data_IF_620290674391
#
_entry.id   IF_620290674391
#
_cell.length_a   1.000
_cell.length_b   1.000
_cell.length_c   1.000
_cell.angle_alpha   90.00
_cell.angle_beta   90.00
_cell.angle_gamma   90.00
#
_symmetry.space_group_name_H-M   'P 1'
#
loop_
_entity.id
_entity.type
_entity.pdbx_description
1 polymer ?
#
# COMPACT_ATOMS: atom_id res chain seq x y z
N UNK A 1 -41.10 -8.10 44.73
CA UNK A 1 -40.94 -8.07 44.24
C UNK A 1 -40.07 -8.13 43.92
N UNK A 2 -39.57 -7.50 43.75
CA UNK A 2 -38.76 -7.92 42.84
C UNK A 2 -37.87 -7.80 42.28
N UNK A 3 -37.76 -7.71 41.94
CA UNK A 3 -36.59 -7.05 41.09
C UNK A 3 -36.00 -7.46 40.56
N UNK A 4 -35.51 -7.11 40.05
CA UNK A 4 -34.62 -6.98 39.21
C UNK A 4 -33.70 -6.73 38.55
N UNK A 5 -33.24 -6.72 37.89
CA UNK A 5 -32.05 -6.48 37.46
C UNK A 5 -31.81 -6.32 36.64
N UNK A 6 -31.22 -6.19 36.09
CA UNK A 6 -30.52 -6.37 35.23
C UNK A 6 -29.71 -5.77 34.56
N UNK A 7 -28.88 -5.94 34.53
CA UNK A 7 -27.74 -5.45 34.05
C UNK A 7 -27.36 -5.64 33.13
N UNK A 8 -26.35 -5.54 32.48
CA UNK A 8 -26.21 -5.12 31.56
C UNK A 8 -25.03 -4.84 31.40
N UNK A 9 -24.10 -5.37 30.94
CA UNK A 9 -23.61 -5.02 30.42
C UNK A 9 -22.75 -4.62 29.61
N UNK A 10 -22.20 -4.32 29.16
CA UNK A 10 -21.83 -3.81 28.02
C UNK A 10 -21.14 -3.82 28.10
N UNK A 11 -20.29 -4.18 27.40
CA UNK A 11 -19.30 -4.09 26.63
C UNK A 11 -18.90 -3.73 26.00
N UNK A 12 -17.80 -3.19 26.02
CA UNK A 12 -17.19 -2.73 24.58
C UNK A 12 -16.40 -2.71 24.36
N UNK A 13 -15.65 -3.07 23.43
CA UNK A 13 -14.93 -3.01 22.79
C UNK A 13 -14.06 -2.50 22.58
N UNK A 14 -13.24 -2.34 21.84
CA UNK A 14 -12.53 -1.78 21.24
C UNK A 14 -11.83 -1.91 20.76
N UNK A 15 -11.52 -2.52 20.24
CA UNK A 15 -10.59 -2.73 19.43
C UNK A 15 -10.07 -1.64 18.69
N UNK A 16 -9.52 -1.49 18.62
CA UNK A 16 -8.86 -0.69 18.05
C UNK A 16 -7.89 -0.78 17.55
N UNK A 17 -6.76 -0.66 17.28
CA UNK A 17 -6.09 -0.97 17.14
C UNK A 17 -5.26 -0.23 16.30
N UNK A 18 -5.23 -0.14 15.73
CA UNK A 18 -4.63 0.78 15.26
C UNK A 18 -3.00 0.98 15.12
N UNK A 19 -2.23 0.51 14.82
CA UNK A 19 -1.47 0.30 14.68
C UNK A 19 -1.21 1.83 14.01
N UNK A 20 -0.47 1.69 13.37
CA UNK A 20 0.09 2.91 13.07
C UNK A 20 1.37 2.83 12.21
N UNK A 21 1.49 1.73 12.22
CA UNK A 21 2.86 1.87 11.41
C UNK A 21 3.02 2.04 9.99
N UNK A 22 4.00 2.54 9.86
CA UNK A 22 3.67 2.80 8.04
C UNK A 22 3.32 1.54 7.86
N UNK A 23 2.69 1.90 6.70
CA UNK A 23 2.07 0.61 6.09
C UNK A 23 3.31 0.20 4.61
N UNK A 24 3.62 -0.95 4.59
CA UNK A 24 4.84 -0.96 3.45
C UNK A 24 3.87 -1.02 2.29
N UNK A 25 4.13 -0.99 1.36
CA UNK A 25 3.46 -0.94 -0.38
C UNK A 25 3.27 -2.56 -0.14
N UNK A 26 1.88 -3.00 -1.47
CA UNK A 26 1.78 -4.02 -1.27
C UNK A 26 2.56 -4.84 -2.00
N UNK A 27 2.53 -6.06 -1.89
CA UNK A 27 3.15 -7.06 -2.07
C UNK A 27 2.84 -7.95 -3.77
N UNK A 28 3.38 -7.58 -4.87
CA UNK A 28 3.34 -8.21 -5.88
C UNK A 28 4.41 -8.85 -6.67
N UNK A 29 3.57 -9.54 -7.40
CA UNK A 29 4.84 -10.79 -8.22
C UNK A 29 5.22 -9.39 -9.37
N UNK A 30 6.58 -9.48 -9.38
CA UNK A 30 7.36 -9.00 -10.13
C UNK A 30 7.45 -8.79 -11.37
N UNK A 31 7.39 -9.98 -12.00
CA UNK A 31 7.06 -10.50 -13.32
C UNK A 31 5.69 -9.64 -13.62
N UNK A 32 4.58 -10.41 -12.62
CA UNK A 32 3.46 -9.73 -13.13
C UNK A 32 2.94 -8.15 -13.31
N UNK A 33 3.93 -7.46 -12.43
CA UNK A 33 4.08 -6.07 -12.02
C UNK A 33 4.43 -5.83 -13.39
N UNK A 34 5.83 -6.58 -14.62
CA UNK A 34 5.82 -5.46 -15.42
C UNK A 34 5.61 -5.70 -16.70
N UNK A 35 5.08 -6.89 -16.48
CA UNK A 35 3.84 -7.28 -17.79
C UNK A 35 2.76 -6.09 -18.02
N UNK A 36 2.17 -5.95 -16.66
CA UNK A 36 1.06 -5.16 -16.66
C UNK A 36 0.90 -3.09 -16.40
N UNK A 37 2.50 -2.94 -16.24
CA UNK A 37 2.49 -2.13 -15.81
C UNK A 37 3.26 -1.04 -16.89
N UNK A 38 2.23 -0.17 -18.01
CA UNK A 38 3.46 -0.09 -18.60
C UNK A 38 3.14 1.95 -18.58
N UNK A 39 3.94 2.50 -18.62
CA UNK A 39 3.81 4.12 -18.29
C UNK A 39 3.29 4.37 -20.09
N UNK A 40 2.48 5.33 -19.67
CA UNK A 40 1.73 6.48 -20.59
C UNK A 40 1.03 5.59 -21.03
N UNK A 41 0.46 4.12 -20.40
CA UNK A 41 -1.07 3.49 -20.67
C UNK A 41 -1.80 2.97 -19.46
N UNK A 42 -1.33 2.95 -18.20
CA UNK A 42 -1.75 2.03 -17.27
C UNK A 42 -2.67 2.69 -16.22
N UNK A 43 -3.64 2.82 -16.21
CA UNK A 43 -4.49 3.55 -15.02
C UNK A 43 -4.40 3.23 -14.03
N UNK A 44 -5.04 3.92 -13.35
CA UNK A 44 -5.42 3.76 -12.00
C UNK A 44 -6.38 2.91 -11.43
N UNK A 45 -7.36 2.21 -12.29
CA UNK A 45 -8.13 1.24 -12.40
C UNK A 45 -7.63 0.14 -12.59
N UNK A 46 -6.93 0.20 -13.25
CA UNK A 46 -6.21 -1.08 -13.83
C UNK A 46 -4.93 -1.53 -12.84
N UNK A 47 -4.88 -0.84 -12.27
CA UNK A 47 -3.50 -1.09 -11.42
C UNK A 47 -4.80 -1.46 -9.94
N UNK A 48 -5.64 -0.99 -9.31
CA UNK A 48 -6.58 -1.80 -8.60
C UNK A 48 -7.15 -3.08 -8.71
N UNK A 49 -7.61 -2.65 -10.06
CA UNK A 49 -7.95 -4.49 -10.43
C UNK A 49 -6.83 -5.49 -10.85
N UNK A 50 -5.66 -5.09 -10.74
CA UNK A 50 -4.61 -5.85 -11.29
C UNK A 50 -3.71 -6.72 -9.27
N UNK A 51 -4.26 -5.32 -8.90
CA UNK A 51 -2.78 -5.72 -7.47
C UNK A 51 -3.58 -5.21 -6.49
N UNK A 52 -4.59 -4.53 -6.73
CA UNK A 52 -5.30 -3.55 -4.95
C UNK A 52 -5.03 -2.70 -5.16
N UNK A 53 -5.56 -2.21 -3.58
CA UNK A 53 -4.98 -0.89 -2.99
C UNK A 53 -3.68 -0.97 -2.47
N UNK A 54 -3.10 0.26 -2.49
CA UNK A 54 -1.75 0.12 -2.13
C UNK A 54 -1.54 1.83 -1.25
N UNK A 55 -0.53 2.07 -0.80
CA UNK A 55 -0.11 3.13 -0.19
C UNK A 55 0.18 4.21 -1.23
N UNK A 56 -0.62 5.17 -1.16
CA UNK A 56 -0.51 6.10 -2.10
C UNK A 56 -0.46 7.52 -1.56
N UNK A 57 0.49 8.62 -1.94
CA UNK A 57 0.26 10.00 -1.30
C UNK A 57 0.04 10.93 -2.85
N UNK A 58 -0.98 11.64 -2.43
CA UNK A 58 -1.66 12.47 -3.43
C UNK A 58 -0.77 14.09 -2.96
N UNK A 59 -0.58 14.63 -4.15
CA UNK A 59 0.27 15.78 -4.50
C UNK A 59 -1.03 16.80 -4.68
N UNK A 60 -0.68 18.29 -4.14
CA UNK A 60 -1.36 19.31 -4.57
C UNK A 60 -1.55 19.12 -6.57
N UNK A 61 -0.55 19.01 -7.08
CA UNK A 61 -0.97 19.24 -7.87
C UNK A 61 -1.65 18.12 -8.55
N UNK A 62 -2.34 16.92 -8.33
CA UNK A 62 -3.21 16.42 -8.60
C UNK A 62 -2.81 14.94 -8.96
N UNK A 63 -1.16 14.87 -8.91
CA UNK A 63 -0.20 13.54 -9.32
C UNK A 63 -0.76 12.84 -8.31
N UNK A 64 -0.10 11.30 -7.90
CA UNK A 64 0.11 10.39 -7.24
C UNK A 64 1.05 9.86 -7.39
N UNK A 65 1.68 9.22 -6.06
CA UNK A 65 2.62 8.11 -5.82
C UNK A 65 1.86 7.23 -5.22
N UNK A 66 2.02 6.12 -5.81
CA UNK A 66 1.93 5.14 -5.38
C UNK A 66 2.72 3.32 -5.03
N UNK A 67 2.69 3.01 -4.01
CA UNK A 67 3.70 2.36 -3.71
C UNK A 67 3.43 0.79 -3.63
N UNK A 68 4.41 -0.45 -4.49
CA UNK A 68 4.19 -1.88 -4.29
C UNK A 68 5.51 -1.84 -4.05
N UNK A 69 5.09 -3.37 -3.84
CA UNK A 69 6.54 -3.67 -2.86
C UNK A 69 6.99 -4.91 -3.45
N UNK A 70 8.39 -5.56 -4.16
CA UNK A 70 8.14 -7.28 -4.83
C UNK A 70 9.15 -7.98 -4.10
N UNK A 71 8.90 -9.25 -3.83
CA UNK A 71 10.35 -9.52 -2.56
C UNK A 71 11.53 -10.07 -3.83
N UNK A 72 12.54 -9.23 -2.79
CA UNK A 72 13.78 -9.39 -3.67
C UNK A 72 14.90 -10.32 -3.29
N UNK A 73 14.40 -11.46 -2.80
CA UNK A 73 15.42 -12.68 -1.64
C UNK A 73 15.66 -11.73 -0.39
N UNK A 74 15.68 -13.29 0.30
CA UNK A 74 16.29 -13.18 1.88
C UNK A 74 15.49 -11.93 2.78
N UNK A 75 14.92 -11.73 2.49
CA UNK A 75 13.78 -11.34 3.25
C UNK A 75 13.84 -9.36 2.80
N UNK A 76 14.60 -9.17 1.88
CA UNK A 76 14.19 -7.86 1.64
C UNK A 76 12.94 -7.80 0.17
N UNK A 77 13.07 -6.11 0.24
CA UNK A 77 11.77 -6.21 -0.53
C UNK A 77 12.26 -4.78 -1.76
N UNK A 78 11.95 -4.98 -2.95
CA UNK A 78 12.61 -4.26 -3.45
C UNK A 78 10.98 -3.21 -3.93
N UNK A 79 10.91 -1.40 -3.67
CA UNK A 79 10.07 -0.96 -3.76
C UNK A 79 9.85 -0.27 -5.15
N UNK A 80 8.82 -0.26 -5.93
CA UNK A 80 8.38 0.12 -6.68
C UNK A 80 7.48 1.16 -6.82
N UNK A 81 7.66 2.27 -7.36
CA UNK A 81 6.94 3.29 -6.78
C UNK A 81 6.76 4.25 -8.37
N UNK A 82 5.33 4.13 -8.46
CA UNK A 82 4.69 4.53 -9.58
C UNK A 82 4.24 6.01 -9.59
N UNK A 83 4.50 6.89 -10.30
CA UNK A 83 3.81 8.53 -10.30
C UNK A 83 2.78 8.53 -11.34
N UNK A 84 1.57 8.96 -10.88
CA UNK A 84 0.25 8.87 -11.81
C UNK A 84 0.14 10.43 -12.51
N UNK A 85 -0.72 10.76 -13.22
CA UNK A 85 -0.92 12.46 -13.56
C UNK A 85 -2.57 12.30 -13.16
N UNK A 86 -2.72 13.42 -13.61
CA UNK A 86 -3.78 14.20 -12.80
C UNK A 86 -5.01 13.10 -13.30
N UNK A 87 -4.87 12.39 -14.32
CA UNK A 87 -5.95 11.72 -15.16
C UNK A 87 -5.82 10.24 -14.64
N UNK A 88 -4.79 9.73 -13.41
CA UNK A 88 -4.49 8.67 -13.07
C UNK A 88 -4.00 7.75 -14.11
N UNK A 89 -3.42 8.31 -15.10
CA UNK A 89 -2.47 7.40 -16.01
C UNK A 89 -0.86 6.94 -15.43
N UNK A 90 -0.57 6.07 -15.51
CA UNK A 90 1.03 5.91 -14.90
C UNK A 90 2.17 6.65 -15.77
N UNK A 91 2.63 8.12 -15.08
CA UNK A 91 3.77 8.23 -16.08
C UNK A 91 4.92 7.83 -15.66
N UNK A 92 5.51 7.64 -14.94
CA UNK A 92 6.69 6.81 -14.58
C UNK A 92 6.84 6.36 -13.54
N UNK A 93 7.48 4.92 -13.61
CA UNK A 93 7.75 3.94 -12.61
C UNK A 93 9.08 4.19 -11.87
N UNK A 94 9.24 3.97 -11.10
CA UNK A 94 10.91 3.54 -10.31
C UNK A 94 10.85 2.58 -9.81
N UNK A 95 12.26 1.87 -9.99
CA UNK A 95 12.50 0.60 -8.91
C UNK A 95 13.80 1.01 -7.84
N UNK A 96 13.25 0.16 -6.87
CA UNK A 96 14.53 0.99 -5.58
C UNK A 96 14.40 -0.37 -4.94
N UNK A 97 15.83 -0.69 -5.49
CA UNK A 97 16.31 -1.88 -4.72
C UNK A 97 16.67 -1.73 -3.26
N UNK A 98 16.19 -3.29 -2.95
CA UNK A 98 16.88 -2.54 -1.08
C UNK A 98 18.13 -2.52 -0.86
N UNK A 99 18.80 -1.75 -0.15
CA UNK A 99 19.78 -0.80 0.66
C UNK A 99 20.43 -1.76 0.87
N UNK A 100 21.38 -2.21 1.34
CA UNK A 100 22.03 -3.12 1.78
C UNK A 100 22.07 -2.33 3.30
N UNK A 101 22.13 -1.66 3.35
CA UNK A 101 22.21 -1.56 5.04
C UNK A 101 23.15 -1.81 5.57
N UNK A 102 23.10 -1.28 5.84
CA UNK A 102 23.54 -1.09 6.28
C UNK A 102 24.16 -1.03 7.60
N UNK A 103 23.87 -0.96 7.92
CA UNK A 103 23.72 -0.76 8.77
C UNK A 103 24.48 -0.32 9.40
N UNK A 104 24.67 0.32 9.34
CA UNK A 104 25.17 0.42 10.01
C UNK A 104 25.38 0.90 10.72
N UNK A 105 26.02 1.43 10.73
CA UNK A 105 26.23 1.79 11.22
C UNK A 105 26.25 1.87 11.67
#
# INVERSE_FOLDING_TARGET
MKACIAILSVVLVLGGCATSAKEPGTIVAEDRFAQLVVPGRTTRAELLAAFGPTQSVRFDSGMETWLYETPAGAGHHTELVLLLDRDGVVRKMRRRPPYPTDPQR
#
